data_IF_157066841854
#
_entry.id   IF_157066841854
#
_cell.length_a   1.000
_cell.length_b   1.000
_cell.length_c   1.000
_cell.angle_alpha   90.00
_cell.angle_beta   90.00
_cell.angle_gamma   90.00
#
_symmetry.space_group_name_H-M   'P 1'
#
loop_
_entity.id
_entity.type
_entity.pdbx_description
1 polymer ?
#
# COMPACT_ATOMS: atom_id res chain seq x y z
N UNK A 1 38.57 -17.44 32.57
CA UNK A 1 38.17 -16.19 31.74
C UNK A 1 36.66 -16.08 31.71
N UNK A 2 36.36 -15.57 32.32
CA UNK A 2 34.65 -15.28 32.13
C UNK A 2 34.12 -14.37 31.27
N UNK A 3 33.12 -14.40 30.39
CA UNK A 3 32.65 -13.65 29.96
C UNK A 3 31.80 -12.75 30.30
N UNK A 4 31.82 -11.26 30.37
CA UNK A 4 30.78 -10.57 31.30
C UNK A 4 29.35 -10.63 30.59
N UNK A 5 28.46 -11.11 30.89
CA UNK A 5 26.88 -10.73 30.26
C UNK A 5 26.45 -9.53 30.58
N UNK A 6 26.60 -8.87 29.25
CA UNK A 6 26.16 -7.44 29.27
C UNK A 6 24.80 -7.39 29.47
N UNK A 7 24.15 -6.62 30.43
CA UNK A 7 23.14 -6.86 31.88
C UNK A 7 22.40 -5.46 30.45
N UNK A 8 21.65 -5.77 29.18
CA UNK A 8 20.92 -4.77 28.65
C UNK A 8 19.82 -4.66 29.52
N UNK A 9 19.85 -3.67 30.18
CA UNK A 9 19.41 -3.33 31.46
C UNK A 9 17.94 -3.02 30.72
N UNK A 10 16.46 -3.48 31.31
CA UNK A 10 15.16 -3.32 31.18
C UNK A 10 14.56 -1.57 31.21
N UNK A 11 14.85 -1.25 29.78
CA UNK A 11 14.19 -0.24 29.79
C UNK A 11 12.68 -0.23 28.74
N UNK A 12 12.15 -0.95 29.53
CA UNK A 12 10.64 -0.77 28.95
C UNK A 12 10.03 0.78 28.48
N UNK A 13 9.63 0.90 27.12
CA UNK A 13 9.32 1.91 26.50
C UNK A 13 7.94 1.73 25.65
N UNK A 14 7.30 1.96 26.80
CA UNK A 14 5.94 2.11 26.45
C UNK A 14 5.61 2.37 25.33
N UNK A 15 5.19 1.13 23.72
CA UNK A 15 4.93 1.52 22.56
C UNK A 15 3.82 1.25 22.65
N UNK A 16 2.70 2.30 23.10
CA UNK A 16 0.82 1.76 23.35
C UNK A 16 0.09 2.18 22.10
N UNK A 17 0.50 1.69 20.98
CA UNK A 17 -0.32 2.23 19.91
C UNK A 17 0.38 1.82 18.64
N UNK A 18 1.13 0.82 18.13
CA UNK A 18 1.52 -0.01 17.11
C UNK A 18 1.24 -1.34 18.33
N UNK A 19 -0.04 -2.37 17.85
CA UNK A 19 0.02 -3.40 18.52
C UNK A 19 0.65 -4.54 17.24
N UNK A 20 2.12 -4.68 17.39
CA UNK A 20 2.56 -5.22 16.76
C UNK A 20 2.14 -6.41 17.59
N UNK A 21 1.77 -7.63 16.48
CA UNK A 21 0.50 -8.86 17.12
C UNK A 21 1.54 -9.72 17.59
N UNK A 22 1.12 -9.50 19.05
CA UNK A 22 2.02 -9.80 20.36
C UNK A 22 2.88 -10.53 20.48
N UNK A 23 4.23 -10.03 20.52
CA UNK A 23 5.30 -9.86 19.52
C UNK A 23 5.93 -11.53 20.17
N UNK A 24 5.16 -12.54 19.30
CA UNK A 24 5.39 -13.70 19.80
C UNK A 24 7.04 -14.38 20.54
N UNK A 25 6.89 -14.80 21.37
CA UNK A 25 8.19 -14.70 22.51
C UNK A 25 9.22 -15.84 21.26
N UNK A 26 10.96 -15.17 21.33
CA UNK A 26 11.60 -15.66 20.47
C UNK A 26 11.50 -17.24 20.21
N UNK A 27 11.41 -17.90 18.99
CA UNK A 27 11.79 -19.39 19.08
C UNK A 27 12.80 -19.37 18.46
N UNK A 28 13.56 -20.04 18.83
CA UNK A 28 15.38 -19.91 18.48
C UNK A 28 15.39 -21.23 17.96
N UNK A 29 14.59 -22.36 17.78
CA UNK A 29 14.58 -23.55 16.97
C UNK A 29 14.00 -23.14 15.30
N UNK A 30 13.31 -22.15 15.14
CA UNK A 30 13.35 -21.63 13.69
C UNK A 30 13.91 -20.34 13.55
N UNK A 31 14.61 -19.91 13.83
CA UNK A 31 15.32 -18.29 14.40
C UNK A 31 14.12 -16.97 14.40
N UNK A 32 13.12 -17.13 14.69
CA UNK A 32 12.29 -16.24 14.99
C UNK A 32 12.89 -15.27 16.27
N UNK A 33 13.47 -14.09 15.88
CA UNK A 33 13.78 -13.50 17.32
C UNK A 33 13.03 -11.96 16.62
N UNK A 34 13.04 -10.84 17.79
CA UNK A 34 12.47 -9.49 17.79
C UNK A 34 13.26 -8.53 16.67
N UNK A 35 12.69 -7.73 16.62
CA UNK A 35 13.25 -6.63 15.48
C UNK A 35 13.94 -5.87 16.37
N UNK A 36 15.43 -5.37 15.91
CA UNK A 36 15.61 -4.79 16.39
C UNK A 36 15.62 -3.43 16.86
N UNK A 37 15.68 -2.93 17.97
CA UNK A 37 15.47 -1.26 18.38
C UNK A 37 15.64 -0.08 17.15
N UNK A 38 15.17 0.61 16.63
CA UNK A 38 15.87 1.78 15.77
C UNK A 38 16.39 2.36 16.37
N UNK A 39 17.74 3.17 15.61
CA UNK A 39 18.34 4.22 16.33
C UNK A 39 17.64 5.40 16.24
N UNK A 40 16.71 5.91 15.21
CA UNK A 40 16.41 6.81 14.97
C UNK A 40 15.28 7.66 16.28
N UNK A 41 15.39 8.67 16.52
CA UNK A 41 14.90 9.17 17.94
C UNK A 41 13.41 10.66 17.03
N UNK A 42 12.29 10.57 17.34
CA UNK A 42 11.59 9.36 18.45
C UNK A 42 11.76 7.95 17.79
N UNK A 43 11.58 7.85 16.93
CA UNK A 43 11.34 7.09 16.15
C UNK A 43 11.82 7.35 14.47
N UNK A 44 12.54 6.29 13.32
CA UNK A 44 11.93 6.88 11.82
C UNK A 44 10.45 7.06 11.36
N UNK A 45 10.12 8.07 10.03
CA UNK A 45 8.85 7.97 9.48
C UNK A 45 8.13 6.73 9.44
N UNK A 46 6.90 6.80 9.91
CA UNK A 46 6.38 5.93 9.44
C UNK A 46 5.25 5.52 8.62
N UNK A 47 5.18 4.61 7.78
CA UNK A 47 4.01 4.87 6.68
C UNK A 47 3.28 3.85 6.65
N UNK A 48 1.97 3.94 6.45
CA UNK A 48 0.73 2.66 6.32
C UNK A 48 -0.21 2.79 5.63
N UNK A 49 0.03 1.72 5.21
CA UNK A 49 -0.85 0.57 3.85
C UNK A 49 -2.55 1.06 3.75
N UNK A 50 -3.58 1.74 3.05
CA UNK A 50 -4.30 1.37 3.14
C UNK A 50 -5.11 0.65 1.56
N UNK A 51 -5.76 -0.35 1.85
CA UNK A 51 -6.52 -1.26 0.93
C UNK A 51 -8.48 -0.67 0.56
N UNK A 52 -8.97 -0.60 1.72
CA UNK A 52 -10.48 -0.78 1.85
C UNK A 52 -10.81 0.71 1.35
N UNK A 53 -11.62 0.95 1.21
CA UNK A 53 -12.90 2.45 0.65
C UNK A 53 -12.82 2.80 2.20
N UNK A 54 -12.40 3.85 2.31
CA UNK A 54 -12.27 4.69 3.52
C UNK A 54 -11.82 3.60 4.62
N UNK A 55 -10.63 3.61 4.16
CA UNK A 55 -9.73 2.79 5.35
C UNK A 55 -9.34 3.38 6.53
N UNK A 56 -10.30 2.26 7.83
CA UNK A 56 -9.44 2.72 9.17
C UNK A 56 -8.36 3.24 8.92
N UNK A 57 -7.36 2.53 8.51
CA UNK A 57 -5.55 2.42 8.82
C UNK A 57 -5.08 3.76 7.96
N UNK A 58 -6.16 3.77 7.15
CA UNK A 58 -5.61 5.37 6.97
C UNK A 58 -6.07 6.99 7.31
N UNK A 59 -7.10 6.48 8.22
CA UNK A 59 -7.78 7.82 9.32
C UNK A 59 -6.51 7.39 10.67
N UNK A 60 -5.99 5.85 11.09
CA UNK A 60 -5.25 6.35 12.04
C UNK A 60 -4.20 7.04 11.28
N UNK A 61 -3.39 6.45 10.32
CA UNK A 61 -2.32 7.50 9.65
C UNK A 61 -2.50 9.01 9.87
N UNK A 62 -4.07 9.37 9.66
CA UNK A 62 -4.06 11.07 9.76
C UNK A 62 -4.46 11.37 11.07
N UNK A 63 -5.18 10.38 12.13
CA UNK A 63 -4.59 11.60 13.37
C UNK A 63 -3.17 11.09 14.24
N UNK A 64 -2.26 10.50 13.32
CA UNK A 64 -1.14 10.14 14.03
C UNK A 64 0.16 11.21 13.06
N UNK A 65 -0.20 11.73 11.82
CA UNK A 65 0.44 12.67 11.32
C UNK A 65 2.13 11.56 10.31
N UNK A 66 1.44 10.57 10.14
CA UNK A 66 2.25 9.27 9.48
C UNK A 66 2.08 9.31 7.54
N UNK A 67 2.84 9.00 7.49
CA UNK A 67 2.81 8.73 5.68
C UNK A 67 1.51 7.86 5.46
N UNK A 68 0.78 8.15 4.29
CA UNK A 68 -0.24 7.39 4.25
C UNK A 68 0.43 6.64 2.65
N UNK A 69 -0.02 5.36 2.67
CA UNK A 69 0.54 4.47 1.65
C UNK A 69 -0.73 3.98 1.14
N UNK A 70 -1.39 3.94 -0.46
CA UNK A 70 -1.97 3.34 -1.04
C UNK A 70 -1.69 2.35 -2.22
N UNK A 71 -1.99 0.91 -2.25
CA UNK A 71 -1.70 0.23 -3.14
C UNK A 71 -1.90 -0.11 -3.80
N UNK A 72 -1.11 -0.24 -5.21
CA UNK A 72 -1.21 -0.62 -6.71
C UNK A 72 -3.20 -1.18 -7.39
N UNK A 73 -3.50 -1.68 -6.46
CA UNK A 73 -4.61 -2.64 -6.80
C UNK A 73 -6.14 -2.09 -6.45
N UNK A 74 -6.29 -0.31 -6.29
CA UNK A 74 -7.00 0.02 -6.17
C UNK A 74 -7.54 1.28 -7.28
N UNK A 75 -8.75 1.59 -7.36
CA UNK A 75 -9.19 2.54 -8.56
C UNK A 75 -9.26 4.12 -8.19
N UNK A 76 -9.08 4.90 -8.95
CA UNK A 76 -9.06 6.05 -8.52
C UNK A 76 -10.20 6.81 -7.82
N UNK A 77 -11.44 5.92 -7.87
CA UNK A 77 -12.80 6.65 -6.82
C UNK A 77 -12.34 6.31 -5.47
N UNK A 78 -11.39 4.81 -5.31
CA UNK A 78 -11.29 4.49 -3.75
C UNK A 78 -9.99 5.23 -3.70
N UNK A 79 -8.82 5.62 -4.23
CA UNK A 79 -7.97 6.76 -3.88
C UNK A 79 -8.55 7.88 -3.23
N UNK A 80 -9.64 8.38 -3.89
CA UNK A 80 -10.37 9.80 -3.53
C UNK A 80 -10.53 9.33 -1.76
N UNK A 81 -11.49 8.21 -1.54
CA UNK A 81 -11.92 7.94 -0.21
C UNK A 81 -10.54 7.49 0.91
N UNK A 82 -9.61 7.19 0.33
CA UNK A 82 -8.48 6.91 1.34
C UNK A 82 -7.89 8.60 1.63
N UNK A 83 -7.74 9.15 0.66
CA UNK A 83 -7.50 10.80 1.46
C UNK A 83 -8.59 11.54 2.26
N UNK A 84 -10.09 11.15 2.35
CA UNK A 84 -10.98 11.60 2.79
C UNK A 84 -10.86 11.08 4.72
N UNK A 85 -9.88 9.92 4.54
CA UNK A 85 -10.10 9.32 5.86
C UNK A 85 -8.66 9.00 6.29
N UNK A 86 -7.81 9.92 5.54
CA UNK A 86 -6.56 10.65 6.05
C UNK A 86 -6.97 11.85 6.67
N UNK A 87 -7.63 13.07 5.97
CA UNK A 87 -8.18 13.99 6.66
C UNK A 87 -9.05 13.98 7.77
N UNK A 88 -10.06 12.98 7.68
CA UNK A 88 -11.30 12.79 9.02
C UNK A 88 -10.31 12.56 10.12
N UNK A 89 -9.13 11.23 9.86
CA UNK A 89 -8.30 10.89 11.05
C UNK A 89 -7.63 12.27 11.66
N UNK A 90 -6.96 13.18 10.58
CA UNK A 90 -6.13 14.66 11.33
C UNK A 90 -7.05 15.33 11.73
N UNK A 91 -8.51 15.23 11.52
CA UNK A 91 -9.28 16.47 11.95
C UNK A 91 -9.62 16.02 13.76
N UNK A 92 -9.57 15.16 13.63
CA UNK A 92 -10.04 14.11 15.46
C UNK A 92 -8.47 14.69 16.25
N UNK A 93 -7.36 15.02 16.27
CA UNK A 93 -5.96 15.39 16.56
C UNK A 93 -5.47 16.97 16.35
N UNK A 94 -6.34 17.66 15.49
CA UNK A 94 -6.14 18.69 15.44
C UNK A 94 -4.66 18.97 14.13
N UNK A 95 -4.23 17.98 13.87
CA UNK A 95 -3.33 17.90 12.41
C UNK A 95 -3.58 18.30 11.18
N UNK A 96 -2.90 18.36 10.42
CA UNK A 96 -3.13 19.27 9.06
C UNK A 96 -2.35 18.12 8.27
N UNK A 97 -2.78 17.11 7.33
CA UNK A 97 -1.98 16.45 6.48
C UNK A 97 -1.55 17.55 5.55
N UNK A 98 -0.29 16.81 4.97
CA UNK A 98 0.28 17.02 3.83
C UNK A 98 -0.16 16.24 2.87
N UNK A 99 -0.66 16.48 1.76
CA UNK A 99 -0.81 15.76 0.48
C UNK A 99 0.43 15.38 0.00
N UNK A 100 1.81 16.15 -0.04
CA UNK A 100 2.76 15.75 -0.74
C UNK A 100 3.57 14.70 -0.32
N UNK A 101 2.88 14.30 1.09
CA UNK A 101 3.46 13.18 1.62
C UNK A 101 2.95 11.76 1.19
N UNK A 102 1.82 11.75 0.84
CA UNK A 102 1.17 10.45 0.32
C UNK A 102 1.89 9.86 -0.80
N UNK A 103 1.86 8.67 -0.81
CA UNK A 103 2.44 7.39 -1.44
C UNK A 103 1.56 6.53 -2.08
N UNK A 104 1.41 6.49 -3.58
CA UNK A 104 0.42 5.91 -4.30
C UNK A 104 1.54 4.91 -4.78
N UNK A 105 1.07 3.30 -4.93
CA UNK A 105 1.91 2.62 -5.58
C UNK A 105 0.73 2.28 -6.81
N UNK A 106 1.63 2.46 -8.49
CA UNK A 106 0.66 2.60 -9.76
C UNK A 106 1.27 1.51 -10.15
N UNK A 107 0.89 0.77 -11.33
CA UNK A 107 1.52 0.14 -12.24
C UNK A 107 1.69 1.37 -13.49
N UNK A 108 2.84 0.78 -13.90
CA UNK A 108 3.24 2.07 -14.52
C UNK A 108 3.99 1.84 -15.84
N UNK A 109 3.94 1.28 -17.44
CA UNK A 109 4.62 1.27 -18.62
C UNK A 109 4.82 2.12 -19.76
N UNK A 110 6.15 2.72 -19.98
CA UNK A 110 6.27 3.62 -20.84
C UNK A 110 6.80 2.90 -21.77
N UNK A 111 6.61 3.46 -23.02
CA UNK A 111 7.41 2.78 -24.40
C UNK A 111 7.56 4.09 -25.47
N UNK A 112 7.57 4.12 -26.24
CA UNK A 112 8.03 5.43 -26.99
C UNK A 112 6.79 5.76 -27.82
N UNK A 113 5.47 4.80 -27.76
CA UNK A 113 4.11 4.77 -28.28
C UNK A 113 3.30 3.79 -27.56
N UNK A 114 2.36 4.90 -27.59
CA UNK A 114 1.10 4.36 -26.77
C UNK A 114 0.91 2.59 -27.08
N UNK A 115 1.01 2.61 -28.64
CA UNK A 115 0.40 1.46 -29.12
C UNK A 115 1.06 0.71 -28.69
N UNK A 116 2.67 0.53 -28.80
CA UNK A 116 3.86 -0.37 -28.35
C UNK A 116 3.91 -0.78 -26.60
N UNK A 117 3.51 0.45 -26.21
CA UNK A 117 3.21 0.05 -24.78
C UNK A 117 2.35 -0.75 -24.09
N UNK A 118 0.82 -0.43 -25.18
CA UNK A 118 -0.21 -1.15 -24.55
C UNK A 118 0.15 -2.67 -25.03
N UNK A 119 0.91 -2.78 -26.38
CA UNK A 119 1.26 -4.30 -26.56
C UNK A 119 1.77 -4.97 -25.96
N UNK A 120 3.21 -4.69 -25.04
CA UNK A 120 3.82 -4.80 -24.10
C UNK A 120 3.25 -5.15 -22.92
N UNK A 121 2.28 -4.16 -22.47
CA UNK A 121 1.80 -4.08 -21.16
C UNK A 121 0.48 -5.26 -21.33
N UNK A 122 -0.16 -5.29 -22.36
CA UNK A 122 -1.53 -6.56 -22.74
C UNK A 122 -1.04 -8.23 -22.86
N UNK A 123 0.15 -8.19 -23.76
CA UNK A 123 1.08 -9.42 -24.14
C UNK A 123 1.92 -9.51 -23.25
N UNK A 124 2.40 -8.91 -22.31
CA UNK A 124 3.89 -8.75 -21.62
C UNK A 124 3.80 -9.67 -20.10
N UNK A 125 4.55 -9.50 -19.22
CA UNK A 125 4.35 -10.14 -17.74
C UNK A 125 3.41 -8.86 -16.99
N UNK A 126 3.38 -8.23 -17.63
CA UNK A 126 1.69 -7.04 -16.31
C UNK A 126 0.84 -8.12 -16.71
N UNK A 127 0.31 -8.19 -17.77
CA UNK A 127 -0.96 -9.10 -18.07
C UNK A 127 -0.78 -10.09 -17.06
N UNK A 128 0.17 -10.92 -17.39
CA UNK A 128 0.35 -12.30 -17.28
C UNK A 128 0.54 -12.27 -15.91
N UNK A 129 0.81 -11.21 -14.90
CA UNK A 129 1.02 -11.81 -13.16
C UNK A 129 -0.35 -10.94 -12.62
N UNK A 130 -0.97 -9.94 -13.56
CA UNK A 130 -2.62 -10.09 -13.20
C UNK A 130 -3.04 -11.30 -13.45
N UNK A 131 -3.48 -11.87 -14.53
CA UNK A 131 -4.39 -13.21 -14.89
C UNK A 131 -3.71 -13.93 -14.36
N UNK A 132 -2.81 -14.22 -13.89
CA UNK A 132 -2.25 -15.81 -13.14
C UNK A 132 -2.02 -15.54 -11.64
N UNK A 133 -2.26 -14.55 -11.29
CA UNK A 133 -1.71 -14.04 -9.64
C UNK A 133 -2.73 -13.29 -9.02
N UNK A 134 -3.01 -11.89 -9.11
CA UNK A 134 -3.49 -10.90 -8.49
C UNK A 134 -5.39 -11.36 -8.64
N UNK A 135 -6.05 -11.33 -10.12
CA UNK A 135 -7.24 -11.38 -10.05
C UNK A 135 -7.94 -12.91 -9.87
N UNK A 136 -6.95 -14.06 -10.13
CA UNK A 136 -7.31 -15.02 -8.84
C UNK A 136 -7.12 -15.13 -7.35
N UNK A 137 -6.47 -14.47 -6.95
CA UNK A 137 -5.79 -13.71 -5.57
C UNK A 137 -6.90 -13.28 -5.10
N UNK A 138 -7.61 -11.87 -5.65
CA UNK A 138 -8.58 -11.34 -5.02
C UNK A 138 -9.82 -11.64 -5.05
N UNK A 139 -9.92 -12.53 -5.81
CA UNK A 139 -11.49 -13.20 -6.24
C UNK A 139 -11.79 -14.23 -5.04
N UNK A 140 -10.36 -15.10 -4.88
CA UNK A 140 -10.34 -15.97 -3.56
C UNK A 140 -10.89 -15.04 -2.36
N UNK A 141 -10.10 -14.34 -2.25
CA UNK A 141 -10.05 -12.96 -0.76
C UNK A 141 -11.15 -12.57 -1.13
N UNK A 142 -12.23 -12.74 -2.20
CA UNK A 142 -14.04 -11.36 -1.64
C UNK A 142 -13.45 -10.32 -2.08
N UNK A 143 -12.36 -10.06 -2.50
CA UNK A 143 -11.91 -8.53 -3.10
C UNK A 143 -11.45 -8.39 -4.33
N UNK A 144 -12.46 -9.04 -5.77
CA UNK A 144 -12.74 -8.20 -6.78
C UNK A 144 -12.73 -6.89 -7.19
N UNK A 145 -13.85 -6.50 -6.11
CA UNK A 145 -14.36 -5.12 -5.94
C UNK A 145 -13.11 -4.08 -5.87
N UNK A 146 -12.16 -4.15 -5.45
CA UNK A 146 -10.83 -3.27 -5.57
C UNK A 146 -10.70 -2.76 -6.74
N UNK A 147 -10.53 -3.38 -7.43
CA UNK A 147 -10.44 -3.28 -9.09
C UNK A 147 -11.34 -2.51 -9.61
N UNK A 148 -12.17 -2.49 -9.41
CA UNK A 148 -13.44 -1.91 -10.20
C UNK A 148 -14.02 -0.25 -10.02
N UNK A 149 -13.71 0.48 -11.19
CA UNK A 149 -14.64 1.77 -11.40
C UNK A 149 -15.67 1.63 -10.43
N UNK A 150 -16.50 1.01 -11.09
CA UNK A 150 -18.25 0.60 -10.84
C UNK A 150 -18.14 -0.51 -10.15
N UNK A 151 -18.79 -0.41 -9.37
CA UNK A 151 -18.99 -1.42 -8.18
C UNK A 151 -19.90 -2.29 -8.44
N UNK A 152 -20.82 -2.29 -9.58
CA UNK A 152 -22.06 -2.94 -10.21
C UNK A 152 -21.18 -4.00 -11.26
N UNK A 153 -20.33 -3.65 -11.61
CA UNK A 153 -19.85 -3.88 -12.84
C UNK A 153 -19.78 -5.58 -12.54
N UNK A 154 -19.89 -7.10 -13.12
CA UNK A 154 -19.49 -8.43 -12.81
C UNK A 154 -17.76 -8.59 -12.97
N UNK A 155 -17.29 -9.38 -12.32
CA UNK A 155 -15.98 -9.95 -11.55
C UNK A 155 -15.15 -9.99 -12.82
N UNK A 156 -16.02 -10.65 -13.70
CA UNK A 156 -15.64 -11.40 -15.09
C UNK A 156 -14.92 -10.18 -16.19
N UNK A 157 -15.42 -9.08 -15.79
CA UNK A 157 -14.98 -8.47 -16.61
C UNK A 157 -14.07 -7.52 -16.40
N UNK A 158 -13.73 -7.77 -15.17
CA UNK A 158 -12.13 -7.25 -14.61
C UNK A 158 -11.06 -7.70 -15.56
N UNK A 159 -10.64 -7.55 -16.93
CA UNK A 159 -9.66 -8.49 -18.01
C UNK A 159 -8.29 -7.44 -17.52
N UNK A 160 -7.17 -7.96 -18.07
CA UNK A 160 -6.09 -7.40 -18.09
C UNK A 160 -6.33 -6.11 -19.27
N UNK A 161 -7.06 -6.20 -20.03
CA UNK A 161 -7.34 -5.00 -21.01
C UNK A 161 -8.33 -3.56 -20.50
N UNK A 162 -9.36 -4.53 -19.38
CA UNK A 162 -9.98 -3.14 -18.60
C UNK A 162 -8.73 -2.31 -17.39
N UNK A 163 -8.06 -3.66 -17.13
CA UNK A 163 -6.93 -2.62 -15.70
C UNK A 163 -5.85 -2.01 -16.82
N UNK A 164 -6.05 -1.70 -18.57
CA UNK A 164 -4.83 -1.31 -18.80
C UNK A 164 -5.75 -0.07 -19.30
N UNK A 165 -6.78 0.08 -19.40
CA UNK A 165 -7.69 1.46 -19.02
C UNK A 165 -8.37 2.10 -18.41
N UNK A 166 -8.46 1.44 -17.14
CA UNK A 166 -8.94 2.27 -16.21
C UNK A 166 -8.04 2.00 -14.84
N UNK A 167 -6.95 1.72 -14.43
CA UNK A 167 -5.93 0.88 -13.17
C UNK A 167 -4.65 1.29 -13.28
N UNK A 168 -3.89 0.62 -14.84
CA UNK A 168 -3.02 0.48 -15.02
C UNK A 168 -2.50 1.77 -15.59
N UNK A 169 -1.17 2.39 -15.64
CA UNK A 169 -0.62 3.98 -16.03
C UNK A 169 0.28 3.54 -17.06
N UNK A 170 -0.08 3.02 -18.08
CA UNK A 170 0.28 2.66 -19.62
C UNK A 170 0.27 3.54 -20.61
N UNK A 171 1.63 4.21 -21.34
CA UNK A 171 1.04 4.62 -23.13
C UNK A 171 2.83 4.96 -22.81
N UNK A 172 2.20 6.11 -23.96
CA UNK A 172 3.94 7.02 -24.63
C UNK A 172 3.94 8.07 -23.39
N UNK A 173 5.32 8.76 -23.23
CA UNK A 173 5.37 9.87 -22.31
C UNK A 173 4.57 10.53 -21.66
N UNK A 174 3.94 11.11 -23.09
CA UNK A 174 2.73 12.63 -22.65
C UNK A 174 1.46 11.64 -22.31
N UNK A 175 1.15 10.50 -22.87
CA UNK A 175 -0.09 9.95 -22.04
C UNK A 175 0.10 9.61 -20.90
N UNK A 176 1.02 8.93 -20.41
CA UNK A 176 1.51 8.94 -18.59
C UNK A 176 1.36 9.62 -18.10
N UNK A 177 2.35 10.92 -18.70
CA UNK A 177 2.21 12.20 -17.92
C UNK A 177 1.02 12.92 -17.82
N UNK A 178 0.17 12.31 -18.90
CA UNK A 178 -1.49 13.34 -18.58
C UNK A 178 -2.33 12.40 -17.84
N UNK A 179 -2.30 10.91 -17.54
CA UNK A 179 -2.69 9.85 -16.54
C UNK A 179 -2.81 10.17 -14.99
N UNK A 180 -1.23 10.57 -15.19
CA UNK A 180 -0.78 11.38 -13.68
C UNK A 180 -1.07 12.43 -13.29
N UNK A 181 -1.81 13.41 -13.69
CA UNK A 181 -2.45 14.85 -13.39
C UNK A 181 -3.58 14.89 -12.99
#
# INVERSE_FOLDING_TARGET
>A
MGHEANQIADFTIDWPVIKTASASEPVDEIGLQLHLKPYQKPHPPIGVAGVSPKSDTLVLAGERGWIPLSINLVSTSTLKTHWEAVEEGARKTGLRPDHSTWRIAREVFVAETTAEARHEALEGVLARDFEQYFLPLLSKMGMPGLLKVDSDMPDAEVTSSYLGDHIWIVGSPDEVAQKLR
#
